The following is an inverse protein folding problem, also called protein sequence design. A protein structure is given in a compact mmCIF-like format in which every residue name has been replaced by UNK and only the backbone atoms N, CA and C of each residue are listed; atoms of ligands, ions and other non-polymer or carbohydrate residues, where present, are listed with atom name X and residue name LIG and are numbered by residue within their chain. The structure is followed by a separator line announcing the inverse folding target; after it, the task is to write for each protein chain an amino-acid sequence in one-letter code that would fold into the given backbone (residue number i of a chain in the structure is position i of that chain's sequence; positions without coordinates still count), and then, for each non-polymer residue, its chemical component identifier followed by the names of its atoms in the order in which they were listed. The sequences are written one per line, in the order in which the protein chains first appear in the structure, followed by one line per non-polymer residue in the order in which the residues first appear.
data_IF_117393855813
#
_entry.id   IF_117393855813
#
_cell.length_a   1.000
_cell.length_b   1.000
_cell.length_c   1.000
_cell.angle_alpha   90.00
_cell.angle_beta   90.00
_cell.angle_gamma   90.00
#
_symmetry.space_group_name_H-M   'P 1'
#
loop_
_entity.id
_entity.type
_entity.pdbx_description
1 polymer ?
#
# COMPACT_ATOMS: atom_id res chain seq x y z
N UNK A 1 -15.91 5.76 13.84
CA UNK A 1 -14.95 5.31 12.74
C UNK A 1 -14.55 7.32 12.66
N UNK A 2 -15.56 8.14 11.85
CA UNK A 2 -15.33 9.13 11.43
C UNK A 2 -15.07 10.51 12.62
N UNK A 3 -15.32 9.93 13.76
CA UNK A 3 -15.19 10.85 15.17
C UNK A 3 -13.68 10.81 14.94
N UNK A 4 -12.89 9.58 15.00
CA UNK A 4 -11.31 9.36 15.36
C UNK A 4 -10.17 9.50 13.96
N UNK A 5 -11.30 9.59 12.85
CA UNK A 5 -10.36 9.98 11.89
C UNK A 5 -10.10 11.53 11.72
N UNK A 6 -11.41 12.04 12.02
CA UNK A 6 -11.16 13.54 12.43
C UNK A 6 -10.76 14.20 13.59
N UNK A 7 -10.36 13.18 14.70
CA UNK A 7 -9.51 13.50 15.71
C UNK A 7 -8.00 13.46 15.04
N UNK A 8 -7.51 12.15 14.91
CA UNK A 8 -6.36 11.65 13.99
C UNK A 8 -5.57 12.83 13.04
N UNK A 9 -6.53 14.17 11.87
CA UNK A 9 -6.05 14.89 11.16
C UNK A 9 -5.44 16.10 12.25
N UNK A 10 -6.92 16.44 13.53
CA UNK A 10 -6.48 17.53 14.27
C UNK A 10 -5.08 17.12 14.95
N UNK A 11 -4.96 16.20 15.26
CA UNK A 11 -3.51 15.61 16.45
C UNK A 11 -2.40 16.02 15.54
N UNK A 12 -2.60 15.60 14.66
CA UNK A 12 -1.34 14.78 13.77
C UNK A 12 -0.61 16.76 13.25
N UNK A 13 -1.81 17.64 12.71
CA UNK A 13 -1.97 18.30 12.31
C UNK A 13 -1.25 19.70 13.81
N UNK A 14 -1.46 19.71 14.86
CA UNK A 14 -1.28 19.92 15.92
C UNK A 14 0.49 19.95 16.00
N UNK A 15 0.49 18.72 15.90
CA UNK A 15 2.18 18.53 16.09
C UNK A 15 2.89 19.08 15.32
N UNK A 16 2.77 18.96 14.25
CA UNK A 16 3.73 19.67 12.85
C UNK A 16 3.64 21.57 12.96
N UNK A 17 2.11 21.88 13.54
CA UNK A 17 2.05 23.25 13.45
C UNK A 17 2.97 23.77 14.78
N UNK A 18 3.15 22.87 16.33
CA UNK A 18 4.16 23.71 17.20
C UNK A 18 5.65 23.58 16.65
N UNK A 19 5.98 22.74 15.73
CA UNK A 19 7.71 23.05 15.27
C UNK A 19 7.39 24.19 13.65
N UNK A 20 6.41 24.60 13.33
CA UNK A 20 6.26 25.85 11.91
C UNK A 20 6.29 24.73 10.85
N UNK A 21 5.93 23.48 10.69
CA UNK A 21 5.98 22.50 9.79
C UNK A 21 4.58 22.92 8.59
N UNK A 22 4.57 22.93 7.79
CA UNK A 22 3.41 23.68 6.92
C UNK A 22 3.56 21.95 6.30
N UNK A 23 1.95 20.99 6.15
CA UNK A 23 2.08 19.90 5.50
C UNK A 23 0.59 19.93 4.97
N UNK A 24 0.44 19.74 3.90
CA UNK A 24 -1.22 19.84 2.74
C UNK A 24 -1.81 18.86 3.42
N UNK A 25 -3.46 19.26 3.37
CA UNK A 25 -4.35 18.31 4.52
C UNK A 25 -4.53 17.13 3.75
N UNK A 26 -4.44 17.28 2.40
CA UNK A 26 -4.64 15.89 1.65
C UNK A 26 -3.37 14.79 2.44
N UNK A 27 -1.70 14.55 2.61
CA UNK A 27 -1.45 13.69 3.29
C UNK A 27 -2.16 13.61 4.47
N UNK A 28 -2.18 14.48 5.13
CA UNK A 28 -3.06 14.36 7.03
C UNK A 28 -4.33 13.30 6.54
N UNK A 29 -4.89 13.77 5.39
CA UNK A 29 -6.38 13.12 5.41
C UNK A 29 -6.07 11.28 4.76
N UNK A 30 -5.27 11.16 3.71
CA UNK A 30 -4.82 9.94 3.36
C UNK A 30 -4.02 9.22 4.44
N UNK A 31 -3.47 9.51 5.62
CA UNK A 31 -2.81 8.83 6.63
C UNK A 31 -3.86 8.79 8.11
N UNK A 32 -5.13 9.29 8.26
CA UNK A 32 -6.06 9.48 9.02
C UNK A 32 -7.11 8.30 8.33
N UNK A 33 -7.50 8.06 6.83
CA UNK A 33 -7.74 7.68 6.36
C UNK A 33 -7.55 6.30 6.28
N UNK A 34 -6.29 5.94 5.76
CA UNK A 34 -5.79 4.35 6.09
C UNK A 34 -5.36 4.05 7.24
N UNK A 35 -5.39 5.09 8.68
CA UNK A 35 -5.57 4.47 10.01
C UNK A 35 -6.92 4.00 10.15
N UNK A 36 -7.84 3.97 9.53
CA UNK A 36 -9.44 4.31 10.01
C UNK A 36 -10.38 3.56 9.04
N UNK A 37 -9.81 2.44 7.36
CA UNK A 37 -10.66 2.33 6.94
C UNK A 37 -10.94 0.66 6.77
N UNK A 38 -10.57 0.05 7.91
CA UNK A 38 -10.86 -1.18 8.13
C UNK A 38 -12.55 -1.09 9.47
N UNK A 39 -12.64 -0.16 9.66
CA UNK A 39 -14.26 0.35 10.58
C UNK A 39 -13.34 0.31 12.26
N UNK A 40 -11.87 0.53 12.21
CA UNK A 40 -11.33 0.19 13.39
C UNK A 40 -9.95 1.65 13.30
N UNK A 41 -9.26 1.51 14.56
CA UNK A 41 -8.02 2.24 14.46
C UNK A 41 -6.89 1.30 14.01
N UNK A 42 -6.30 1.45 12.75
CA UNK A 42 -4.93 0.75 12.44
C UNK A 42 -3.83 1.18 12.38
N UNK A 43 -2.84 1.04 13.72
CA UNK A 43 -1.32 1.35 13.73
C UNK A 43 -0.69 1.27 12.72
N UNK A 44 0.29 2.55 12.44
CA UNK A 44 1.22 2.27 11.48
C UNK A 44 2.38 1.65 12.46
N UNK A 45 2.44 0.41 12.28
CA UNK A 45 3.45 -0.34 13.29
C UNK A 45 3.62 -1.85 12.29
N UNK A 46 4.34 -2.64 13.17
CA UNK A 46 4.61 -4.06 12.88
C UNK A 46 3.17 -4.53 13.13
N UNK A 47 2.29 -4.39 14.23
CA UNK A 47 1.44 -4.70 14.69
C UNK A 47 0.00 -4.66 13.54
N UNK A 48 0.05 -3.19 12.94
CA UNK A 48 -0.97 -2.96 11.67
C UNK A 48 -0.84 -3.72 10.14
N UNK A 49 1.14 -3.86 10.51
CA UNK A 49 0.97 -4.84 8.73
C UNK A 49 0.53 -5.86 8.63
N UNK A 50 0.14 -6.73 10.05
CA UNK A 50 -0.35 -8.14 10.22
C UNK A 50 -1.68 -8.16 9.08
N UNK A 51 -2.56 -7.32 9.04
CA UNK A 51 -3.88 -7.07 8.31
C UNK A 51 -4.04 -6.66 6.98
N UNK A 52 -1.86 -6.69 5.88
CA UNK A 52 -2.13 -6.52 4.89
C UNK A 52 -2.39 -8.10 4.67
N UNK A 53 -2.89 -8.24 3.18
CA UNK A 53 -3.22 -8.99 1.91
C UNK A 53 -1.92 -10.01 1.72
N UNK A 54 -0.44 -9.37 1.52
CA UNK A 54 0.22 -10.05 0.67
C UNK A 54 1.32 -10.29 2.03
N UNK A 55 1.66 -11.88 1.53
CA UNK A 55 2.93 -12.18 2.70
C UNK A 55 3.86 -11.52 2.08
N UNK A 56 4.07 -11.43 1.44
CA UNK A 56 5.73 -10.87 0.83
C UNK A 56 5.30 -9.12 1.26
N UNK A 57 4.42 -8.43 1.29
CA UNK A 57 4.23 -7.53 2.10
C UNK A 57 4.70 -7.00 3.37
N UNK A 58 3.62 -8.29 3.86
CA UNK A 58 4.15 -8.45 5.63
C UNK A 58 5.43 -8.68 5.46
N UNK A 59 5.82 -9.58 4.89
CA UNK A 59 7.76 -9.98 5.29
C UNK A 59 9.47 -8.44 5.31
N UNK A 60 8.17 -7.78 4.60
CA UNK A 60 9.02 -6.55 4.09
C UNK A 60 9.30 -5.44 5.00
N UNK A 61 8.54 -6.07 6.35
CA UNK A 61 8.59 -5.01 7.28
C UNK A 61 8.94 -5.67 8.70
N UNK A 62 9.97 -5.76 9.76
CA UNK A 62 10.04 -5.90 11.14
C UNK A 62 9.78 -6.87 11.24
N UNK A 63 9.18 -8.24 10.98
CA UNK A 63 8.98 -9.29 11.21
C UNK A 63 8.76 -10.56 10.23
N UNK A 64 9.82 -10.29 9.40
CA UNK A 64 10.20 -11.73 7.83
C UNK A 64 10.02 -12.75 8.05
N UNK A 65 10.91 -13.56 9.46
CA UNK A 65 10.58 -14.65 9.96
C UNK A 65 9.34 -14.97 10.22
N UNK A 66 8.63 -14.55 11.05
CA UNK A 66 7.41 -14.92 12.02
C UNK A 66 6.52 -15.10 10.56
N UNK A 67 6.30 -13.69 9.71
CA UNK A 67 5.09 -13.77 8.73
C UNK A 67 5.88 -14.59 7.58
N UNK A 68 7.05 -15.20 7.42
CA UNK A 68 7.40 -16.35 6.44
C UNK A 68 7.16 -17.87 7.01
N UNK A 69 6.89 -17.49 8.25
CA UNK A 69 6.93 -19.33 8.79
C UNK A 69 5.17 -19.53 9.15
N UNK A 70 4.36 -18.06 9.47
CA UNK A 70 3.27 -18.10 9.04
C UNK A 70 2.35 -18.73 8.03
N UNK A 71 3.08 -17.61 6.72
CA UNK A 71 2.24 -17.93 5.23
C UNK A 71 2.69 -19.72 5.04
N UNK A 72 3.78 -20.07 5.29
CA UNK A 72 4.33 -21.85 4.59
C UNK A 72 3.48 -22.40 5.65
N UNK A 73 3.12 -22.31 6.78
CA UNK A 73 2.13 -23.54 7.52
C UNK A 73 0.84 -23.16 7.17
N UNK A 74 0.09 -21.93 7.09
CA UNK A 74 -1.00 -21.35 6.36
C UNK A 74 -1.02 -21.87 4.82
N UNK A 75 -0.34 -22.35 4.23
CA UNK A 75 -0.07 -22.20 2.43
C UNK A 75 -0.92 -20.82 2.29
N UNK A 76 -0.59 -19.64 2.72
CA UNK A 76 -0.46 -18.47 2.22
C UNK A 76 0.14 -18.52 0.54
N UNK A 77 -0.75 -17.77 -0.56
CA UNK A 77 -0.14 -17.87 -1.78
C UNK A 77 -0.37 -15.95 -1.49
N UNK A 78 0.57 -15.52 -2.41
CA UNK A 78 0.69 -13.71 -2.66
C UNK A 78 0.41 -13.62 -4.34
N UNK A 79 -0.33 -12.71 -4.18
CA UNK A 79 -1.10 -12.50 -5.75
C UNK A 79 -0.68 -11.62 -6.31
N UNK A 80 0.48 -11.60 -5.78
CA UNK A 80 2.03 -10.26 -6.60
C UNK A 80 1.28 -8.82 -7.16
N UNK A 81 0.18 -8.42 -6.42
CA UNK A 81 0.04 -6.95 -6.72
C UNK A 81 0.22 -5.92 -6.02
N UNK A 82 0.82 -5.97 -4.47
CA UNK A 82 1.77 -5.03 -3.77
C UNK A 82 3.07 -4.87 -4.42
N UNK A 83 3.21 -3.38 -4.16
CA UNK A 83 4.45 -2.82 -4.96
C UNK A 83 5.85 -3.69 -4.33
N UNK A 84 5.62 -4.25 -3.04
CA UNK A 84 6.57 -4.59 -1.91
C UNK A 84 6.88 -6.04 -2.57
N UNK A 85 5.74 -6.82 -2.76
CA UNK A 85 6.04 -7.96 -3.58
C UNK A 85 6.29 -8.64 -4.76
N UNK A 86 5.85 -7.22 -5.83
CA UNK A 86 6.52 -7.51 -6.92
C UNK A 86 8.32 -7.28 -7.09
N UNK A 87 8.77 -6.45 -6.52
CA UNK A 87 9.81 -5.81 -5.94
C UNK A 87 10.85 -7.06 -5.82
N UNK A 88 10.39 -7.50 -4.63
CA UNK A 88 10.94 -9.16 -4.27
C UNK A 88 11.08 -10.02 -5.53
N UNK A 89 10.32 -10.15 -6.46
CA UNK A 89 10.79 -11.30 -6.74
C UNK A 89 10.80 -10.59 -8.40
N UNK A 90 11.36 -9.54 -8.41
CA UNK A 90 11.87 -8.67 -9.75
C UNK A 90 11.16 -8.80 -10.92
N UNK A 91 9.73 -8.57 -10.68
CA UNK A 91 9.10 -7.82 -11.68
C UNK A 91 8.70 -6.11 -11.47
N UNK A 92 7.98 -5.46 -12.34
CA UNK A 92 7.80 -4.08 -12.60
C UNK A 92 6.53 -4.39 -12.20
N UNK A 93 6.33 -3.14 -10.93
CA UNK A 93 5.42 -2.59 -10.20
C UNK A 93 4.30 -1.79 -10.92
N UNK A 94 2.79 -2.45 -10.60
CA UNK A 94 2.29 -1.98 -10.92
C UNK A 94 1.22 -0.41 -10.58
N UNK A 95 1.91 0.30 -10.68
CA UNK A 95 1.77 1.67 -10.25
C UNK A 95 2.68 2.33 -11.11
N UNK A 96 2.35 4.17 -11.37
CA UNK A 96 2.50 5.14 -12.04
C UNK A 96 2.33 4.72 -13.86
N UNK A 97 4.18 4.53 -14.41
CA UNK A 97 4.37 4.08 -15.95
C UNK A 97 4.09 2.68 -15.67
N UNK A 98 3.92 1.77 -14.85
CA UNK A 98 3.60 0.58 -15.00
C UNK A 98 2.27 0.22 -14.90
N UNK A 99 1.15 0.95 -14.66
CA UNK A 99 -0.31 1.06 -14.68
C UNK A 99 -1.02 0.51 -15.86
N UNK A 100 -0.25 0.50 -16.65
CA UNK A 100 -0.88 -0.24 -18.22
C UNK A 100 0.21 -0.54 -18.97
N UNK A 101 -0.07 -1.62 -20.04
CA UNK A 101 0.70 -2.06 -20.85
C UNK A 101 0.51 -1.47 -22.01
N UNK A 102 1.82 -1.38 -22.99
CA UNK A 102 2.18 -1.05 -24.19
C UNK A 102 1.99 -2.32 -25.03
N UNK A 103 0.58 -2.02 -26.08
CA UNK A 103 0.43 -2.95 -27.17
C UNK A 103 0.96 -2.06 -28.04
N UNK A 104 1.51 -2.86 -29.14
CA UNK A 104 2.22 -2.64 -30.64
C UNK A 104 0.56 -2.47 -31.85
N UNK A 105 0.48 -2.01 -32.63
CA UNK A 105 -0.42 -1.69 -33.38
C UNK A 105 0.07 -2.77 -34.11
N UNK A 106 -0.88 -4.00 -34.76
CA UNK A 106 -0.91 -4.67 -35.78
C UNK A 106 -0.92 -4.04 -37.22
N UNK A 107 -0.07 -4.24 -38.05
CA UNK A 107 -0.25 -3.98 -39.94
C UNK A 107 -1.70 -4.31 -40.22
N UNK A 108 -2.86 -3.01 -40.66
CA UNK A 108 -4.23 -3.61 -41.22
C UNK A 108 -3.81 -4.52 -42.37
N UNK A 109 -4.28 -5.89 -41.97
CA UNK A 109 -4.11 -6.69 -43.08
C UNK A 109 -5.71 -6.39 -43.83
N UNK A 110 -5.49 -5.36 -45.19
CA UNK A 110 -6.54 -5.06 -45.77
C UNK A 110 -6.63 -3.76 -46.50
N UNK A 111 -5.38 -3.01 -46.40
CA UNK A 111 -4.38 -1.84 -47.09
C UNK A 111 -3.52 -2.13 -47.89
N UNK A 112 -3.87 -3.12 -49.08
CA UNK A 112 -3.50 -3.13 -50.17
C UNK A 112 -4.16 -2.64 -50.86
N UNK A 113 -4.14 -2.11 -52.23
CA UNK A 113 -4.63 -1.85 -53.09
C UNK A 113 -4.22 -2.83 -54.26
#
# INVERSE_FOLDING_TARGET
VEAARNALVREVRAVFGAYGIAVDARHLSLIADYMTYEGGYKPLSRLGMGSSTSPLLKMSFETTVGFLTAAATGAEDDTLASPAANIVVGRPVKVGTGAFELLHPLPQLGAAN
#
